data_IF_320987374388
#
_entry.id   IF_320987374388
#
_cell.length_a   1.000
_cell.length_b   1.000
_cell.length_c   1.000
_cell.angle_alpha   90.00
_cell.angle_beta   90.00
_cell.angle_gamma   90.00
#
_symmetry.space_group_name_H-M   'P 1'
#
loop_
_entity.id
_entity.type
_entity.pdbx_description
1 polymer ?
#
# COMPACT_ATOMS: atom_id res chain seq x y z
N UNK A 1 1.00 -3.18 -29.09
CA UNK A 1 2.24 -2.81 -28.70
C UNK A 1 2.07 -3.41 -27.43
N UNK A 2 3.20 -3.96 -27.16
CA UNK A 2 3.32 -4.85 -25.88
C UNK A 2 4.10 -3.74 -25.01
N UNK A 3 3.48 -3.20 -23.99
CA UNK A 3 4.55 -2.10 -23.23
C UNK A 3 5.03 -3.02 -22.44
N UNK A 4 6.68 -3.15 -21.68
CA UNK A 4 7.10 -4.04 -20.87
C UNK A 4 6.81 -4.13 -20.10
N UNK A 5 6.43 -4.67 -19.16
CA UNK A 5 6.46 -4.39 -17.34
C UNK A 5 7.40 -3.75 -16.79
N UNK A 6 7.78 -2.90 -15.84
CA UNK A 6 8.49 -2.50 -15.47
C UNK A 6 8.85 -3.07 -14.28
N UNK A 7 10.11 -3.99 -13.55
CA UNK A 7 9.99 -4.50 -12.32
C UNK A 7 10.99 -3.88 -11.21
N UNK A 8 10.77 -3.85 -10.64
CA UNK A 8 11.58 -2.92 -9.34
C UNK A 8 13.05 -4.27 -9.30
N UNK A 9 14.05 -3.16 -8.52
CA UNK A 9 15.63 -3.90 -8.42
C UNK A 9 14.85 -4.39 -7.03
N UNK A 10 15.86 -5.46 -6.89
CA UNK A 10 15.72 -6.29 -5.69
C UNK A 10 16.39 -5.34 -4.80
N UNK A 11 15.98 -4.94 -3.60
CA UNK A 11 16.87 -4.59 -2.18
C UNK A 11 17.18 -5.36 -0.92
N UNK A 12 18.13 -4.96 -0.19
CA UNK A 12 18.06 -5.25 1.13
C UNK A 12 17.39 -4.66 2.50
N UNK A 13 16.72 -5.73 3.26
CA UNK A 13 16.22 -5.33 3.96
C UNK A 13 16.05 -3.87 4.61
N UNK A 14 17.25 -3.76 5.23
CA UNK A 14 17.79 -1.76 5.83
C UNK A 14 17.40 -0.92 4.92
N UNK A 15 17.47 -1.16 3.40
CA UNK A 15 17.39 -0.03 2.64
C UNK A 15 15.65 0.15 2.55
N UNK A 16 15.25 -1.33 2.53
CA UNK A 16 13.49 -0.80 2.30
C UNK A 16 13.12 -0.35 3.19
N UNK A 17 13.71 -0.72 5.00
CA UNK A 17 13.33 0.12 5.68
C UNK A 17 13.56 1.71 6.01
N UNK A 18 14.85 1.79 5.27
CA UNK A 18 14.73 3.35 5.13
C UNK A 18 14.03 4.03 3.88
N UNK A 19 13.14 3.44 3.10
CA UNK A 19 12.55 4.03 2.19
C UNK A 19 11.25 3.98 2.46
N UNK A 20 10.41 3.13 3.19
CA UNK A 20 9.07 3.17 3.91
C UNK A 20 9.39 4.80 5.25
N UNK A 21 10.37 4.42 5.73
CA UNK A 21 10.52 5.40 6.70
C UNK A 21 10.57 6.99 5.59
N UNK A 22 11.33 7.01 4.79
CA UNK A 22 11.41 8.42 3.67
C UNK A 22 10.16 8.49 3.27
N UNK A 23 9.17 7.73 3.23
CA UNK A 23 8.16 8.17 2.45
C UNK A 23 6.85 8.43 2.92
N UNK A 24 7.20 8.18 4.17
CA UNK A 24 6.12 8.05 5.55
C UNK A 24 5.42 7.10 5.97
N UNK A 25 5.50 5.80 5.44
CA UNK A 25 5.05 4.45 5.67
C UNK A 25 5.84 3.87 7.20
N UNK A 26 6.02 4.71 8.21
CA UNK A 26 6.83 4.20 9.60
C UNK A 26 5.67 3.29 9.79
N UNK A 27 4.54 2.98 9.69
CA UNK A 27 3.89 1.80 10.37
C UNK A 27 4.38 0.52 10.01
N UNK A 28 4.46 0.60 8.73
CA UNK A 28 4.79 -0.99 8.15
C UNK A 28 6.21 -1.19 8.96
N UNK A 29 7.57 -0.65 9.24
CA UNK A 29 8.38 -1.17 9.60
C UNK A 29 8.48 -1.14 11.07
N UNK A 30 7.48 -0.43 11.96
CA UNK A 30 7.15 -0.32 13.27
C UNK A 30 6.38 -1.83 13.76
N UNK A 31 5.18 -2.08 12.54
CA UNK A 31 4.49 -3.71 12.81
C UNK A 31 5.64 -4.95 12.45
N UNK A 32 6.59 -4.88 11.60
CA UNK A 32 7.59 -5.38 11.32
C UNK A 32 8.68 -6.29 12.20
N UNK A 33 9.06 -4.85 13.12
CA UNK A 33 9.97 -5.07 14.62
C UNK A 33 9.00 -5.53 15.08
N UNK A 34 7.99 -4.86 15.47
CA UNK A 34 7.56 -5.42 16.95
C UNK A 34 6.67 -6.82 16.62
N UNK A 35 6.53 -7.18 15.22
CA UNK A 35 5.63 -9.06 15.10
C UNK A 35 7.20 -9.81 15.59
N UNK A 36 8.36 -9.46 15.51
CA UNK A 36 9.57 -9.95 15.90
C UNK A 36 9.87 -10.41 17.49
N UNK A 37 9.66 -9.32 17.93
CA UNK A 37 9.02 -9.09 19.66
C UNK A 37 8.15 -9.89 20.25
N UNK A 38 7.24 -10.34 19.50
CA UNK A 38 5.71 -10.77 20.17
C UNK A 38 6.13 -12.15 20.01
N UNK A 39 6.48 -13.00 21.23
CA UNK A 39 6.30 -14.31 21.11
C UNK A 39 5.17 -15.22 21.99
N UNK A 40 4.18 -14.58 21.93
CA UNK A 40 3.00 -14.79 22.76
C UNK A 40 1.82 -15.07 21.31
N UNK A 41 1.98 -16.55 21.59
CA UNK A 41 1.19 -17.69 20.42
C UNK A 41 -0.15 -16.82 20.81
N UNK A 42 -1.12 -16.38 21.95
CA UNK A 42 -2.25 -16.10 22.18
C UNK A 42 -2.44 -15.27 20.92
N UNK A 43 -2.07 -14.17 20.65
CA UNK A 43 -1.77 -13.23 19.71
C UNK A 43 -1.39 -13.48 18.14
N UNK A 44 -0.88 -14.43 18.37
CA UNK A 44 -0.01 -15.00 16.95
C UNK A 44 -1.26 -15.04 15.58
N UNK A 45 -2.43 -15.58 16.49
CA UNK A 45 -3.29 -16.02 15.02
C UNK A 45 -3.73 -14.53 14.18
N UNK A 46 -3.78 -13.54 14.96
CA UNK A 46 -4.73 -12.30 14.06
C UNK A 46 -3.44 -11.31 14.04
N UNK A 47 -2.08 -11.18 13.78
CA UNK A 47 -1.33 -10.25 13.63
C UNK A 47 -0.57 -10.46 12.54
N UNK A 48 -0.63 -10.70 11.24
CA UNK A 48 0.26 -10.74 10.37
C UNK A 48 1.43 -10.05 10.26
N UNK A 49 2.50 -10.16 9.98
CA UNK A 49 4.06 -9.63 9.86
C UNK A 49 3.79 -9.05 8.79
N UNK A 50 4.12 -7.69 8.22
CA UNK A 50 4.15 -6.94 7.15
C UNK A 50 5.10 -7.97 6.32
N UNK A 51 4.93 -8.23 4.96
CA UNK A 51 6.28 -8.54 4.48
C UNK A 51 7.24 -7.49 3.50
N UNK A 52 7.76 -6.86 4.05
CA UNK A 52 8.62 -5.73 3.40
C UNK A 52 9.00 -5.64 1.95
N UNK A 53 9.47 -6.83 1.94
CA UNK A 53 10.01 -7.07 0.50
C UNK A 53 8.98 -7.20 -0.31
N UNK A 54 7.92 -7.97 -0.03
CA UNK A 54 6.44 -7.72 -1.39
C UNK A 54 5.98 -6.37 -0.93
N UNK A 55 6.03 -5.79 -0.28
CA UNK A 55 5.20 -4.76 0.17
C UNK A 55 5.96 -3.39 -0.76
N UNK A 56 7.75 -3.29 -0.75
CA UNK A 56 8.29 -2.92 -1.57
C UNK A 56 8.15 -2.87 -3.18
N UNK A 57 8.03 -4.14 -3.71
CA UNK A 57 7.97 -4.60 -4.83
C UNK A 57 6.58 -3.97 -5.67
N UNK A 58 5.61 -3.86 -4.44
CA UNK A 58 4.13 -3.83 -5.05
C UNK A 58 4.17 -1.89 -4.88
N UNK A 59 5.10 -1.28 -4.12
CA UNK A 59 4.54 0.13 -4.34
C UNK A 59 5.69 0.59 -5.25
N UNK A 60 6.65 -0.37 -5.60
CA UNK A 60 7.33 0.44 -6.77
C UNK A 60 6.77 0.06 -8.32
N UNK A 61 6.27 -0.99 -8.14
CA UNK A 61 5.15 -1.59 -9.27
C UNK A 61 4.45 -0.19 -9.65
N UNK A 62 3.49 -0.10 -8.67
CA UNK A 62 2.19 0.71 -8.57
C UNK A 62 3.52 2.06 -9.65
N UNK A 63 3.87 2.50 -9.16
CA UNK A 63 4.54 3.76 -9.11
C UNK A 63 5.44 3.76 -10.51
N UNK A 64 6.14 2.95 -10.92
CA UNK A 64 7.27 2.72 -11.87
C UNK A 64 6.21 2.34 -13.45
N UNK A 65 5.64 1.72 -13.17
CA UNK A 65 4.15 1.31 -14.41
C UNK A 65 2.95 2.25 -14.30
N UNK A 66 2.89 3.55 -13.58
CA UNK A 66 2.25 4.52 -13.48
C UNK A 66 0.79 4.39 -13.53
N UNK A 67 0.10 3.56 -12.73
CA UNK A 67 -0.90 2.64 -12.57
C UNK A 67 -1.86 4.03 -11.85
N UNK A 68 -2.90 3.59 -12.07
CA UNK A 68 -3.94 4.88 -11.91
C UNK A 68 -5.00 4.10 -11.08
N UNK A 69 -5.16 2.72 -11.31
CA UNK A 69 -6.24 2.02 -10.47
C UNK A 69 -5.89 0.50 -10.04
N UNK A 70 -6.02 0.14 -8.89
CA UNK A 70 -5.92 -1.17 -8.25
C UNK A 70 -7.56 -2.61 -7.97
N UNK A 71 -7.08 -3.29 -8.41
CA UNK A 71 -8.11 -3.98 -8.10
C UNK A 71 -7.64 -5.07 -7.21
N UNK A 72 -7.74 -5.40 -6.02
CA UNK A 72 -7.32 -6.39 -4.83
C UNK A 72 -8.12 -7.63 -4.15
N UNK A 73 -8.26 -8.21 -4.27
CA UNK A 73 -9.05 -9.66 -3.27
C UNK A 73 -8.27 -9.69 -2.07
N UNK A 74 -8.94 -9.50 -1.16
CA UNK A 74 -8.14 -9.40 0.48
C UNK A 74 -7.96 -8.18 0.64
N UNK A 75 -7.93 -7.57 1.93
CA UNK A 75 -7.47 -6.49 2.66
C UNK A 75 -6.62 -6.52 3.10
N UNK A 76 -5.53 -5.98 3.30
CA UNK A 76 -4.30 -6.22 4.29
C UNK A 76 -3.17 -4.84 3.91
N UNK A 77 -2.02 -5.33 4.57
CA UNK A 77 -0.85 -4.51 4.15
C UNK A 77 -0.46 -3.66 2.76
N UNK A 78 -0.74 -4.40 2.06
CA UNK A 78 -0.68 -4.48 0.13
C UNK A 78 -1.87 -3.26 0.29
N UNK A 79 -3.12 -3.33 0.96
CA UNK A 79 -4.02 -2.19 0.13
C UNK A 79 -3.71 -0.79 1.12
N UNK A 80 -3.11 -0.53 2.04
CA UNK A 80 -2.19 0.60 2.61
C UNK A 80 -0.93 0.85 1.39
N UNK A 81 -0.01 0.18 1.18
CA UNK A 81 0.61 0.32 0.23
C UNK A 81 1.02 0.91 -0.90
N UNK A 82 -0.74 -0.10 -1.91
CA UNK A 82 -0.88 0.58 -3.57
C UNK A 82 -1.76 1.48 -3.00
N UNK A 83 -2.16 2.04 -2.09
CA UNK A 83 -3.31 3.30 -1.84
C UNK A 83 -2.17 4.55 -1.92
N UNK A 84 -0.98 4.10 -1.29
CA UNK A 84 -0.12 5.03 -1.32
C UNK A 84 0.86 5.72 -2.61
N UNK A 85 1.25 4.27 -3.09
CA UNK A 85 1.50 4.25 -4.27
C UNK A 85 0.71 5.58 -5.53
N UNK A 86 -0.80 4.80 -4.96
CA UNK A 86 -1.03 5.71 -6.15
C UNK A 86 -1.77 6.88 -6.11
N UNK A 87 -0.93 7.95 -4.88
CA UNK A 87 -1.83 8.67 -4.36
C UNK A 87 -0.15 9.61 -4.73
N UNK A 88 0.90 8.95 -4.78
CA UNK A 88 1.92 9.96 -5.30
C UNK A 88 1.85 9.58 -7.46
N UNK A 89 1.18 8.84 -8.18
CA UNK A 89 0.94 9.08 -9.45
C UNK A 89 -0.08 9.68 -9.71
N UNK A 90 -1.05 10.14 -8.48
CA UNK A 90 -1.87 11.20 -8.51
C UNK A 90 -1.50 12.61 -8.65
N UNK A 91 -0.83 12.47 -7.84
CA UNK A 91 0.27 14.03 -7.49
C UNK A 91 0.95 14.12 -8.78
N UNK A 92 1.55 13.08 -9.50
CA UNK A 92 2.37 13.72 -11.07
C UNK A 92 1.74 13.27 -12.04
N UNK A 93 0.44 12.39 -11.97
CA UNK A 93 -0.40 12.83 -13.31
C UNK A 93 -1.40 12.84 -13.00
N UNK A 94 -2.22 13.34 -12.36
CA UNK A 94 -3.56 13.75 -12.75
C UNK A 94 -4.45 14.88 -13.44
N UNK A 95 -3.52 15.94 -13.94
CA UNK A 95 -4.00 16.30 -14.73
C UNK A 95 -3.19 15.54 -16.82
N UNK A 96 -2.49 14.59 -16.72
CA UNK A 96 -2.61 13.94 -17.94
C UNK A 96 -3.55 13.04 -17.95
N UNK A 97 -4.51 12.75 -17.19
CA UNK A 97 -5.45 11.51 -16.94
C UNK A 97 -6.84 11.77 -17.06
N UNK A 98 -7.07 13.32 -16.71
CA UNK A 98 -8.24 14.15 -16.32
C UNK A 98 -9.42 13.89 -17.33
N UNK A 99 -8.91 12.90 -18.47
CA UNK A 99 -9.84 13.14 -19.53
C UNK A 99 -10.41 11.30 -19.77
N UNK A 100 -9.49 10.45 -19.01
CA UNK A 100 -9.60 9.29 -18.92
C UNK A 100 -11.71 8.72 -18.44
N UNK A 101 -12.35 7.86 -18.88
CA UNK A 101 -13.70 7.83 -18.63
C UNK A 101 -13.68 6.96 -17.47
N UNK A 102 -12.47 6.86 -16.09
CA UNK A 102 -12.15 5.84 -15.47
C UNK A 102 -13.59 6.62 -14.20
N UNK A 103 -14.21 6.17 -13.21
CA UNK A 103 -14.55 6.78 -12.23
C UNK A 103 -13.32 6.36 -11.37
N UNK A 104 -13.36 7.22 -10.08
CA UNK A 104 -12.48 7.17 -8.70
C UNK A 104 -10.71 6.38 -9.31
N UNK A 105 -10.39 7.41 -10.16
CA UNK A 105 -9.06 7.67 -9.98
C UNK A 105 -7.75 7.48 -8.90
N UNK A 106 -6.94 6.65 -9.49
CA UNK A 106 -6.11 6.85 -8.04
C UNK A 106 -6.77 5.74 -6.95
N UNK A 107 -7.26 5.26 -7.00
CA UNK A 107 -7.75 4.45 -5.92
C UNK A 107 -7.69 2.69 -5.74
N UNK A 108 -7.56 2.41 -4.71
CA UNK A 108 -7.67 0.91 -4.81
C UNK A 108 -9.18 0.37 -4.34
N UNK A 109 -9.60 -0.38 -5.44
CA UNK A 109 -10.90 -1.25 -5.03
C UNK A 109 -10.42 -2.97 -4.56
N UNK A 110 -10.66 -2.99 -2.90
CA UNK A 110 -10.51 -4.20 -2.22
C UNK A 110 -11.84 -5.03 -2.19
N UNK A 111 -11.82 -6.43 -2.22
CA UNK A 111 -12.42 -7.49 -2.18
C UNK A 111 -12.25 -8.44 -1.27
N UNK A 112 -12.74 -7.82 -0.24
CA UNK A 112 -12.65 -9.24 1.26
C UNK A 112 -13.90 -9.80 1.84
N UNK A 113 -13.85 -11.06 2.25
CA UNK A 113 -15.42 -11.74 2.40
C UNK A 113 -15.07 -11.60 3.85
N UNK A 114 -14.71 -11.04 4.91
CA UNK A 114 -14.31 -10.92 6.32
C UNK A 114 -14.30 -9.38 6.62
N UNK A 115 -15.87 -9.25 7.30
CA UNK A 115 -15.67 -7.50 7.38
C UNK A 115 -14.42 -7.08 8.46
N UNK A 116 -14.02 -7.89 9.28
CA UNK A 116 -12.65 -7.53 10.27
C UNK A 116 -11.74 -6.92 9.81
N UNK A 117 -11.23 -7.19 8.79
CA UNK A 117 -10.34 -7.45 7.90
C UNK A 117 -10.36 -5.78 7.39
N UNK A 118 -11.72 -5.43 6.50
CA UNK A 118 -11.89 -4.04 5.96
C UNK A 118 -12.02 -3.25 7.27
N UNK A 119 -12.97 -3.79 8.36
CA UNK A 119 -12.67 -2.34 9.37
C UNK A 119 -11.88 -2.09 10.52
N UNK A 120 -10.24 -2.98 10.06
CA UNK A 120 -9.05 -2.63 10.47
C UNK A 120 -8.33 -1.76 9.40
N UNK A 121 -8.37 -2.32 8.36
CA UNK A 121 -7.94 -1.34 6.76
C UNK A 121 -8.23 -0.25 6.99
N UNK A 122 -10.01 0.41 7.74
CA UNK A 122 -10.57 1.53 7.79
C UNK A 122 -9.60 2.25 8.54
N UNK A 123 -9.42 1.45 9.84
CA UNK A 123 -8.83 2.46 10.89
C UNK A 123 -8.16 2.66 10.59
N UNK A 124 -6.07 1.77 9.80
CA UNK A 124 -5.48 2.27 9.39
C UNK A 124 -5.10 3.41 8.32
N UNK A 125 -6.25 3.37 7.75
CA UNK A 125 -6.06 4.81 6.40
C UNK A 125 -7.05 5.66 6.93
N UNK A 126 -7.49 5.84 8.05
CA UNK A 126 -7.95 6.71 8.66
C UNK A 126 -6.88 7.99 9.82
N UNK A 127 -6.08 6.70 10.39
CA UNK A 127 -4.84 7.36 10.93
C UNK A 127 -4.00 7.74 10.23
N UNK A 128 -3.44 7.32 8.67
CA UNK A 128 -2.69 7.88 8.27
C UNK A 128 -2.86 8.62 7.03
N UNK A 129 -3.65 8.42 6.71
CA UNK A 129 -4.75 9.14 5.35
C UNK A 129 -5.51 9.54 5.98
N UNK A 130 -5.95 10.97 6.33
CA UNK A 130 -6.82 11.04 6.72
C UNK A 130 -7.11 12.17 5.00
N UNK A 131 -8.47 11.78 4.51
CA UNK A 131 -8.36 12.87 3.09
C UNK A 131 -8.86 13.87 3.55
N UNK A 132 -7.73 14.83 3.15
CA UNK A 132 -8.34 16.60 3.17
C UNK A 132 -9.48 16.97 2.93
N UNK A 133 -10.26 16.79 3.91
CA UNK A 133 -11.60 17.50 4.00
C UNK A 133 -11.64 18.47 2.34
N UNK A 134 -12.15 18.38 1.55
CA UNK A 134 -12.65 18.98 -0.02
C UNK A 134 -13.17 19.97 0.77
N UNK A 135 -12.91 21.50 1.13
CA UNK A 135 -13.55 22.48 1.27
C UNK A 135 -14.59 22.95 0.03
#
# INVERSE_FOLDING_TARGET
MNIPLKLPKNKKILDIKKYFLKIGLKILVENYELTDKIKDTRFNKKIYKPDLNDLYRLHKLVILNKRIKVLEYGTGWSTLVMSHALKINQFKYENKVKNFRFKNKFSVSTIDNEKKYLDIFRKRINKYYRPKKSN
#
